data_IF_717601674659
#
_entry.id   IF_717601674659
#
_cell.length_a   1.000
_cell.length_b   1.000
_cell.length_c   1.000
_cell.angle_alpha   90.00
_cell.angle_beta   90.00
_cell.angle_gamma   90.00
#
_symmetry.space_group_name_H-M   'P 1'
#
loop_
_entity.id
_entity.type
_entity.pdbx_description
1 polymer ?
#
# COMPACT_ATOMS: atom_id res chain seq x y z
N UNK A 1 11.14 -13.63 5.12
CA UNK A 1 10.70 -12.28 5.87
C UNK A 1 10.32 -11.40 5.51
N UNK A 2 8.92 -10.65 6.30
CA UNK A 2 8.38 -9.72 6.23
C UNK A 2 8.73 -8.20 7.03
N UNK A 3 8.82 -7.07 6.15
CA UNK A 3 8.77 -5.93 7.03
C UNK A 3 7.71 -5.09 6.41
N UNK A 4 7.07 -4.75 7.67
CA UNK A 4 5.43 -3.73 7.81
C UNK A 4 6.19 -2.65 7.60
N UNK A 5 5.07 -1.88 6.32
CA UNK A 5 5.34 -0.92 6.19
C UNK A 5 4.91 0.54 7.61
N UNK A 6 5.66 1.48 7.78
CA UNK A 6 5.88 2.56 8.47
C UNK A 6 3.96 3.49 8.76
N UNK A 7 3.50 2.48 9.93
CA UNK A 7 2.10 3.56 10.09
C UNK A 7 2.27 4.98 9.80
N UNK A 8 2.08 5.63 8.89
CA UNK A 8 1.79 6.79 8.61
C UNK A 8 1.80 7.38 7.27
N UNK A 9 1.46 6.31 6.21
CA UNK A 9 1.62 6.80 4.85
C UNK A 9 0.11 7.73 4.26
N UNK A 10 0.43 8.82 4.01
CA UNK A 10 -0.28 10.14 3.76
C UNK A 10 -1.36 9.76 2.63
N UNK A 11 -2.76 9.84 3.02
CA UNK A 11 -3.84 9.78 1.85
C UNK A 11 -3.11 10.27 0.36
N UNK A 12 -3.71 9.91 -0.42
CA UNK A 12 -2.82 10.16 -1.80
C UNK A 12 -3.33 12.00 -1.78
N UNK A 13 -4.54 12.51 -1.92
CA UNK A 13 -4.69 13.50 -1.72
C UNK A 13 -3.76 14.59 -0.78
N UNK A 14 -3.02 13.97 0.18
CA UNK A 14 -2.20 14.45 1.06
C UNK A 14 -1.22 14.42 0.72
N UNK A 15 -0.14 14.01 -0.70
CA UNK A 15 0.47 13.39 -1.30
C UNK A 15 1.17 15.01 -1.67
N UNK A 16 2.89 15.70 -0.93
CA UNK A 16 2.89 17.10 -2.04
C UNK A 16 3.29 16.67 -3.41
N UNK A 17 3.00 17.45 -4.39
CA UNK A 17 3.14 17.44 -5.78
C UNK A 17 4.10 18.26 -6.13
N UNK A 18 5.40 17.88 -6.48
CA UNK A 18 6.38 19.17 -7.16
C UNK A 18 5.52 20.15 -8.29
N UNK A 19 4.83 19.64 -8.84
CA UNK A 19 4.13 20.42 -9.73
C UNK A 19 2.72 20.91 -10.03
N UNK A 20 2.34 21.24 -8.98
CA UNK A 20 1.31 22.01 -8.24
C UNK A 20 0.04 21.25 -8.65
N UNK A 21 -0.31 19.86 -9.02
CA UNK A 21 -1.34 19.09 -9.20
C UNK A 21 -2.05 18.68 -7.78
N UNK A 22 -2.85 17.78 -8.27
CA UNK A 22 -3.61 17.04 -7.38
C UNK A 22 -3.95 16.00 -8.21
N UNK A 23 -4.20 14.18 -7.88
CA UNK A 23 -4.40 13.31 -7.87
C UNK A 23 -5.74 13.92 -8.29
N UNK A 24 -6.57 13.17 -9.38
CA UNK A 24 -8.05 12.80 -9.55
C UNK A 24 -8.63 11.96 -8.77
N UNK A 25 -9.69 12.75 -8.29
CA UNK A 25 -10.24 11.76 -7.41
C UNK A 25 -11.18 10.71 -7.94
N UNK A 26 -11.42 11.06 -9.54
CA UNK A 26 -12.21 9.96 -9.96
C UNK A 26 -11.31 9.09 -10.97
N UNK A 27 -10.16 9.02 -10.18
CA UNK A 27 -8.96 8.12 -10.92
C UNK A 27 -9.67 6.78 -10.10
N UNK A 28 -9.87 5.65 -10.98
CA UNK A 28 -9.65 4.32 -10.37
C UNK A 28 -8.69 3.44 -9.33
N UNK A 29 -7.57 4.21 -9.15
CA UNK A 29 -6.52 3.83 -8.60
C UNK A 29 -7.15 4.20 -6.92
N UNK A 30 -7.61 5.63 -7.13
CA UNK A 30 -8.09 6.50 -5.89
C UNK A 30 -9.18 5.88 -5.17
N UNK A 31 -10.04 6.00 -5.67
CA UNK A 31 -11.67 5.06 -5.58
C UNK A 31 -11.45 4.01 -5.34
N UNK A 32 -10.29 2.92 -5.59
CA UNK A 32 -10.10 1.44 -4.95
C UNK A 32 -9.36 1.67 -3.27
N UNK A 33 -8.10 2.70 -3.98
CA UNK A 33 -7.86 2.54 -2.80
C UNK A 33 -8.24 3.39 -1.19
N UNK A 34 -9.61 3.74 -1.41
CA UNK A 34 -10.35 4.37 -0.20
C UNK A 34 -11.32 3.23 0.28
N UNK A 35 -11.43 2.34 -1.08
CA UNK A 35 -12.25 0.99 -0.28
C UNK A 35 -11.58 0.23 0.29
N UNK A 36 -10.34 -0.26 0.24
CA UNK A 36 -9.30 -1.35 0.10
C UNK A 36 -9.26 -0.65 1.92
N UNK A 37 -9.45 -2.43 3.10
CA UNK A 37 -9.02 -2.38 3.96
C UNK A 37 -7.82 -2.91 4.12
N UNK A 38 -6.63 -2.18 3.73
CA UNK A 38 -5.30 -1.62 4.27
C UNK A 38 -4.59 -2.69 5.20
N UNK A 39 -5.31 -2.31 6.83
CA UNK A 39 -4.37 -2.64 7.73
C UNK A 39 -4.62 -4.05 8.37
N UNK A 40 -6.06 -4.53 7.33
CA UNK A 40 -6.51 -5.94 7.82
C UNK A 40 -5.65 -6.72 6.78
N UNK A 41 -5.51 -6.21 5.37
CA UNK A 41 -5.08 -7.73 4.57
C UNK A 41 -3.90 -7.56 4.78
N UNK A 42 -3.07 -5.99 4.87
CA UNK A 42 -1.06 -6.28 4.95
C UNK A 42 -1.11 -7.19 6.20
N UNK A 43 -1.81 -7.26 7.00
CA UNK A 43 -1.67 -8.29 8.44
C UNK A 43 -1.80 -9.56 8.10
N UNK A 44 -2.78 -9.96 7.05
CA UNK A 44 -3.28 -10.57 6.74
C UNK A 44 -1.84 -11.38 5.85
N UNK A 45 -1.71 -10.47 4.95
CA UNK A 45 -0.37 -10.80 3.92
C UNK A 45 0.78 -11.07 4.61
N UNK A 46 1.21 -10.42 5.56
CA UNK A 46 2.83 -10.66 6.16
C UNK A 46 2.66 -11.64 7.33
N UNK A 47 1.54 -12.20 7.41
CA UNK A 47 1.39 -13.59 8.48
C UNK A 47 1.77 -15.23 7.38
N UNK A 48 1.42 -14.52 5.90
CA UNK A 48 1.93 -15.45 5.19
C UNK A 48 3.86 -15.87 5.10
N UNK A 49 4.31 -15.15 5.47
CA UNK A 49 5.78 -14.94 5.30
C UNK A 49 6.29 -15.50 6.70
N UNK A 50 7.67 -15.95 6.40
CA UNK A 50 8.51 -16.47 7.83
C UNK A 50 8.96 -14.91 8.41
N UNK A 51 9.08 -15.03 9.60
CA UNK A 51 9.56 -14.14 10.51
C UNK A 51 11.77 -13.51 10.21
N UNK A 52 12.40 -14.66 10.16
CA UNK A 52 13.70 -14.80 10.11
C UNK A 52 14.17 -14.89 8.88
N UNK A 53 13.58 -15.18 7.57
CA UNK A 53 13.95 -16.23 6.72
C UNK A 53 14.27 -15.85 5.57
N UNK A 54 14.86 -15.82 4.23
CA UNK A 54 14.66 -15.62 3.23
C UNK A 54 14.98 -13.82 2.54
N UNK A 55 14.59 -13.61 1.49
CA UNK A 55 14.07 -12.40 1.15
C UNK A 55 13.41 -12.05 1.65
N UNK A 56 13.66 -10.65 1.86
CA UNK A 56 12.17 -9.78 2.25
C UNK A 56 10.89 -9.63 1.18
N UNK A 57 9.52 -9.61 1.51
CA UNK A 57 8.95 -9.82 0.44
C UNK A 57 8.64 -8.25 0.40
N UNK A 58 7.67 -8.10 -0.64
CA UNK A 58 7.30 -6.43 -1.06
C UNK A 58 6.31 -6.24 0.04
N UNK A 59 5.80 -5.04 -0.04
CA UNK A 59 4.47 -4.68 0.53
C UNK A 59 3.50 -5.19 -0.14
N UNK A 60 2.36 -5.57 0.43
CA UNK A 60 0.63 -6.07 0.13
C UNK A 60 0.45 -4.80 -0.73
N UNK A 61 0.80 -3.39 -0.54
CA UNK A 61 0.17 -2.59 -1.67
C UNK A 61 0.97 -2.26 -2.75
N UNK A 62 2.31 -3.23 -2.60
CA UNK A 62 2.92 -3.31 -3.82
C UNK A 62 2.25 -4.63 -5.13
N UNK A 63 2.16 -5.65 -4.36
CA UNK A 63 1.75 -6.71 -4.73
C UNK A 63 0.05 -6.34 -5.39
N UNK A 64 -0.75 -6.42 -4.77
CA UNK A 64 -1.71 -5.63 -5.02
C UNK A 64 -1.81 -4.81 -6.21
N UNK A 65 -0.83 -3.54 -6.15
CA UNK A 65 -0.61 -2.61 -6.73
C UNK A 65 -0.16 -3.32 -8.45
N UNK A 66 0.36 -4.54 -8.68
CA UNK A 66 0.58 -5.26 -9.83
C UNK A 66 -0.34 -6.50 -10.56
N UNK A 67 -1.34 -6.58 -9.24
CA UNK A 67 -1.93 -7.56 -9.89
C UNK A 67 -3.56 -7.14 -10.89
N UNK A 68 -3.99 -5.50 -10.43
CA UNK A 68 -4.86 -4.84 -10.86
C UNK A 68 -4.47 -3.58 -12.26
#
# INVERSE_FOLDING_TARGET
MYRRSAKGQLSFENFYLPFSGKLSGENRWVKLAELIPWESFESEYAEQFSSGEGAPAKSFRMALGALI
#
